data_IF_877890052010
#
_entry.id   IF_877890052010
#
_cell.length_a   1.000
_cell.length_b   1.000
_cell.length_c   1.000
_cell.angle_alpha   90.00
_cell.angle_beta   90.00
_cell.angle_gamma   90.00
#
_symmetry.space_group_name_H-M   'P 1'
#
loop_
_entity.id
_entity.type
_entity.pdbx_description
1 polymer ?
#
# COMPACT_ATOMS: atom_id res chain seq x y z
N UNK A 1 -19.51 43.35 -9.92
CA UNK A 1 -18.55 43.20 -10.70
C UNK A 1 -17.72 41.82 -9.84
N UNK A 2 -17.69 42.23 -8.25
CA UNK A 2 -17.36 41.48 -7.66
C UNK A 2 -17.58 39.82 -7.56
N UNK A 3 -19.25 39.80 -8.14
CA UNK A 3 -18.85 37.88 -7.85
C UNK A 3 -18.30 37.17 -9.18
N UNK A 4 -17.64 38.15 -10.37
CA UNK A 4 -16.92 37.31 -11.54
C UNK A 4 -15.45 37.20 -11.32
N UNK A 5 -15.19 37.81 -10.26
CA UNK A 5 -14.02 37.52 -9.39
C UNK A 5 -13.51 36.60 -8.52
N UNK A 6 -14.74 36.35 -7.54
CA UNK A 6 -14.98 35.10 -6.74
C UNK A 6 -14.91 34.04 -7.50
N UNK A 7 -15.40 33.47 -8.65
CA UNK A 7 -15.77 32.16 -9.35
C UNK A 7 -14.44 31.68 -9.39
N UNK A 8 -13.68 32.40 -10.21
CA UNK A 8 -11.85 31.50 -10.39
C UNK A 8 -11.60 31.22 -9.13
N UNK A 9 -11.47 31.31 -7.47
CA UNK A 9 -11.42 31.46 -6.69
C UNK A 9 -11.85 30.11 -6.09
N UNK A 10 -13.20 30.38 -6.30
CA UNK A 10 -14.28 29.19 -5.57
C UNK A 10 -13.75 27.72 -6.44
N UNK A 11 -13.33 27.67 -7.66
CA UNK A 11 -12.99 26.59 -8.39
C UNK A 11 -11.79 26.07 -8.08
N UNK A 12 -10.79 27.15 -7.80
CA UNK A 12 -9.48 26.40 -7.21
C UNK A 12 -9.41 25.76 -6.47
N UNK A 13 -10.86 26.38 -5.41
CA UNK A 13 -10.55 25.68 -3.73
C UNK A 13 -10.60 24.50 -4.16
N UNK A 14 -12.49 24.23 -4.87
CA UNK A 14 -12.94 23.22 -4.93
C UNK A 14 -11.90 21.87 -5.69
N UNK A 15 -11.02 22.32 -7.21
CA UNK A 15 -10.86 21.76 -7.18
C UNK A 15 -9.46 20.97 -6.89
N UNK A 16 -8.80 21.98 -5.60
CA UNK A 16 -8.12 21.27 -4.65
C UNK A 16 -8.05 20.31 -3.68
N UNK A 17 -9.38 20.36 -3.22
CA UNK A 17 -10.09 19.92 -2.39
C UNK A 17 -10.42 18.75 -2.76
N UNK A 18 -10.87 18.86 -3.94
CA UNK A 18 -11.17 17.21 -4.92
C UNK A 18 -10.21 16.42 -4.82
N UNK A 19 -9.06 16.76 -5.20
CA UNK A 19 -7.77 16.26 -5.65
C UNK A 19 -7.39 15.84 -4.22
N UNK A 20 -7.62 16.34 -3.52
CA UNK A 20 -7.21 16.01 -2.18
C UNK A 20 -7.83 14.41 -1.43
N UNK A 21 -9.19 14.58 -1.58
CA UNK A 21 -10.08 13.56 -1.56
C UNK A 21 -9.81 12.50 -2.16
N UNK A 22 -9.80 12.75 -3.62
CA UNK A 22 -9.24 11.51 -4.65
C UNK A 22 -7.80 10.77 -4.06
N UNK A 23 -6.44 11.51 -3.65
CA UNK A 23 -6.10 11.24 -3.05
C UNK A 23 -5.98 10.00 -1.67
N UNK A 24 -6.52 10.90 -0.69
CA UNK A 24 -6.59 10.36 0.66
C UNK A 24 -7.60 8.75 0.01
N UNK A 25 -8.35 9.01 -1.13
CA UNK A 25 -9.42 7.85 -1.16
C UNK A 25 -8.43 6.30 -1.86
N UNK A 26 -7.42 6.90 -2.84
CA UNK A 26 -6.60 5.93 -3.23
C UNK A 26 -5.48 5.64 -2.30
N UNK A 27 -4.81 6.21 -1.07
CA UNK A 27 -4.16 5.72 -0.64
C UNK A 27 -4.82 5.09 0.66
N UNK A 28 -6.22 5.11 0.80
CA UNK A 28 -6.57 4.34 1.64
C UNK A 28 -6.93 2.90 1.48
N UNK A 29 -7.82 3.08 -0.13
CA UNK A 29 -7.58 1.90 -0.79
C UNK A 29 -6.42 0.84 -1.60
N UNK A 30 -5.14 1.53 -1.22
CA UNK A 30 -4.47 0.88 -1.77
C UNK A 30 -3.92 0.12 -0.17
N UNK A 31 -3.85 0.75 0.80
CA UNK A 31 -3.77 0.33 2.16
C UNK A 31 -4.61 -0.70 2.57
N UNK A 32 -6.13 -1.06 1.98
CA UNK A 32 -6.93 -2.07 2.64
C UNK A 32 -6.20 -3.09 1.19
N UNK A 33 -6.36 -3.37 0.50
CA UNK A 33 -5.41 -4.33 -1.07
C UNK A 33 -4.53 -4.93 -0.27
N UNK A 34 -3.46 -3.90 0.16
CA UNK A 34 -2.22 -4.32 0.59
C UNK A 34 -1.91 -5.43 2.20
N UNK A 35 -2.77 -4.62 2.93
CA UNK A 35 -3.41 -5.39 4.23
C UNK A 35 -3.63 -7.15 3.66
N UNK A 36 -4.85 -6.99 2.71
CA UNK A 36 -5.43 -8.14 2.62
C UNK A 36 -4.86 -9.22 2.01
N UNK A 37 -3.81 -8.96 0.98
CA UNK A 37 -3.01 -9.45 0.37
C UNK A 37 -1.67 -9.87 1.50
N UNK A 38 -1.31 -9.36 2.23
CA UNK A 38 -0.58 -9.62 2.92
C UNK A 38 -0.73 -10.74 4.14
N UNK A 39 -2.13 -10.58 4.67
CA UNK A 39 -2.85 -11.59 5.49
C UNK A 39 -3.13 -12.34 4.46
N UNK A 40 -3.61 -12.73 3.17
CA UNK A 40 -3.47 -14.18 2.22
C UNK A 40 -2.31 -14.69 2.27
N UNK A 41 -1.36 -14.09 1.93
CA UNK A 41 0.50 -14.31 2.18
C UNK A 41 1.04 -15.19 3.45
N UNK A 42 0.46 -14.38 4.66
CA UNK A 42 0.91 -14.57 6.12
C UNK A 42 0.00 -16.17 6.38
N UNK A 43 -1.25 -16.35 5.91
CA UNK A 43 -1.86 -17.25 6.24
C UNK A 43 -1.73 -18.61 5.05
N UNK A 44 -0.36 -18.33 4.33
CA UNK A 44 -0.13 -19.36 3.16
C UNK A 44 -0.82 -19.56 1.80
N UNK A 45 -1.52 -18.58 1.45
CA UNK A 45 -2.66 -18.77 0.41
C UNK A 45 -2.02 -18.18 -0.91
N UNK A 46 -0.71 -17.35 -0.48
CA UNK A 46 0.53 -17.43 -1.92
C UNK A 46 1.83 -17.07 -1.16
N UNK A 47 2.44 -18.08 -2.01
CA UNK A 47 4.02 -17.84 -1.64
C UNK A 47 4.66 -16.55 -1.43
N UNK A 48 5.15 -16.25 -1.00
CA UNK A 48 5.92 -14.58 -1.33
C UNK A 48 6.84 -14.12 -2.11
N UNK A 49 7.09 -15.04 -2.53
CA UNK A 49 8.14 -14.77 -4.13
C UNK A 49 6.72 -14.26 -5.09
N UNK A 50 5.54 -14.82 -5.19
CA UNK A 50 4.41 -14.46 -6.29
C UNK A 50 3.94 -13.14 -5.33
N UNK A 51 3.80 -12.97 -4.34
CA UNK A 51 3.28 -11.69 -3.90
C UNK A 51 2.76 -10.24 -4.32
N UNK A 52 4.24 -10.28 -4.91
CA UNK A 52 4.91 -8.74 -5.38
C UNK A 52 3.90 -8.41 -7.02
N UNK A 53 4.05 -9.38 -7.47
CA UNK A 53 3.23 -9.60 -9.01
C UNK A 53 1.91 -9.32 -8.71
N UNK A 54 1.70 -10.66 -7.83
CA UNK A 54 0.14 -10.54 -7.46
C UNK A 54 -0.53 -9.02 -7.12
N UNK A 55 0.31 -8.32 -5.79
CA UNK A 55 -0.01 -6.86 -5.51
C UNK A 55 0.14 -5.82 -6.52
N UNK A 56 1.06 -6.19 -7.80
CA UNK A 56 1.36 -5.12 -8.35
C UNK A 56 -0.05 -4.79 -9.57
N UNK A 57 -0.24 -6.58 -9.92
CA UNK A 57 -1.66 -6.32 -10.58
C UNK A 57 -2.85 -6.10 -9.92
N UNK A 58 -3.41 -6.12 -8.47
CA UNK A 58 -4.28 -5.89 -8.17
C UNK A 58 -4.26 -4.34 -7.91
N UNK A 59 -3.18 -3.80 -7.69
CA UNK A 59 -2.93 -2.45 -7.32
C UNK A 59 -3.44 -1.72 -9.40
N UNK A 60 -2.97 -2.27 -10.35
CA UNK A 60 -2.87 -1.73 -11.12
C UNK A 60 -4.80 -1.81 -11.86
N UNK A 61 -5.43 -2.99 -11.17
CA UNK A 61 -6.52 -3.45 -11.33
C UNK A 61 -8.11 -2.37 -11.09
N UNK A 62 -7.41 -2.35 -9.40
CA UNK A 62 -8.41 -1.88 -8.66
C UNK A 62 -8.17 -0.31 -7.80
N UNK A 63 -6.87 0.27 -8.20
CA UNK A 63 -6.34 1.61 -8.24
C UNK A 63 -5.83 1.98 -9.33
N UNK A 64 -6.11 3.66 -9.62
CA UNK A 64 -5.33 4.07 -10.71
C UNK A 64 -3.42 4.58 -10.21
N UNK A 65 -3.15 3.89 -9.32
CA UNK A 65 -1.95 3.90 -8.71
C UNK A 65 -0.40 3.73 -10.23
N UNK A 66 0.05 4.55 -10.25
CA UNK A 66 1.38 4.18 -11.48
C UNK A 66 2.44 3.73 -11.14
N UNK A 67 3.57 3.50 -11.72
CA UNK A 67 4.49 3.04 -11.15
C UNK A 67 5.15 2.69 -9.80
N UNK A 68 4.04 1.20 -9.83
CA UNK A 68 3.88 0.42 -8.47
C UNK A 68 5.88 0.11 -8.17
N UNK A 69 5.73 0.01 -7.47
CA UNK A 69 7.22 -0.38 -6.94
C UNK A 69 6.83 -1.59 -5.17
N UNK A 70 7.06 -3.05 -5.17
CA UNK A 70 7.45 -3.58 -4.14
C UNK A 70 8.83 -4.20 -3.46
N UNK A 71 8.45 -3.42 -2.45
CA UNK A 71 9.49 -4.26 -1.71
C UNK A 71 8.61 -5.03 -0.62
N UNK A 72 9.61 -6.31 -0.41
CA UNK A 72 8.57 -7.33 0.25
C UNK A 72 9.92 -7.79 1.32
N UNK A 73 9.80 -7.89 2.32
CA UNK A 73 10.62 -8.25 3.55
C UNK A 73 10.48 -9.35 4.50
N UNK A 74 11.00 -10.42 4.66
CA UNK A 74 10.54 -11.96 5.28
C UNK A 74 11.33 -11.63 6.47
N UNK A 75 10.96 -11.35 7.76
CA UNK A 75 11.85 -11.51 8.52
C UNK A 75 11.48 -12.86 9.26
N UNK A 76 11.97 -14.28 9.42
CA UNK A 76 12.17 -15.53 9.69
C UNK A 76 12.49 -15.15 11.50
N UNK A 77 11.85 -14.81 11.86
CA UNK A 77 12.31 -14.56 13.74
C UNK A 77 13.53 -15.36 14.01
N UNK A 78 14.63 -14.66 13.69
CA UNK A 78 16.15 -15.35 14.70
C UNK A 78 15.95 -16.08 15.52
N UNK A 79 16.44 -17.44 15.51
CA UNK A 79 16.35 -18.11 16.74
C UNK A 79 17.51 -17.47 17.22
N UNK A 80 18.22 -16.80 18.13
CA UNK A 80 18.90 -16.09 18.86
C UNK A 80 19.16 -17.74 20.23
N UNK A 81 20.10 -18.22 19.47
CA UNK A 81 20.78 -19.43 20.25
C UNK A 81 21.29 -19.66 21.26
N UNK A 82 20.64 -19.08 22.45
CA UNK A 82 21.00 -18.76 23.80
C UNK A 82 20.21 -18.40 24.79
N UNK A 83 18.79 -18.17 24.45
CA UNK A 83 17.93 -18.24 25.55
C UNK A 83 17.03 -19.30 25.91
N UNK A 84 16.29 -19.80 26.66
CA UNK A 84 15.13 -20.59 26.35
C UNK A 84 13.77 -19.98 26.80
N UNK A 85 13.33 -18.53 25.99
CA UNK A 85 12.14 -18.06 26.35
C UNK A 85 12.56 -16.48 25.45
N UNK A 86 11.26 -16.85 24.24
CA UNK A 86 10.77 -16.29 23.34
C UNK A 86 11.10 -16.49 22.05
N UNK A 87 10.42 -17.58 20.89
CA UNK A 87 10.13 -17.34 20.05
C UNK A 87 9.88 -15.82 19.05
N UNK A 88 10.56 -15.28 18.85
CA UNK A 88 9.82 -14.05 18.20
C UNK A 88 9.12 -14.64 16.92
N UNK A 89 7.08 -14.48 17.03
CA UNK A 89 6.67 -14.63 15.69
C UNK A 89 7.51 -13.55 14.36
N UNK A 90 8.05 -14.33 13.34
CA UNK A 90 8.60 -13.87 12.16
C UNK A 90 7.26 -13.12 11.70
N UNK A 91 7.70 -11.91 10.38
CA UNK A 91 7.01 -10.75 10.17
C UNK A 91 7.05 -11.00 8.88
N UNK A 92 6.23 -10.70 8.06
CA UNK A 92 6.48 -10.10 6.67
C UNK A 92 5.98 -8.36 6.53
N UNK A 93 7.47 -8.04 5.96
CA UNK A 93 6.53 -6.56 5.70
C UNK A 93 6.83 -6.19 4.43
N UNK A 94 5.67 -5.69 4.23
CA UNK A 94 5.97 -4.82 2.47
C UNK A 94 5.45 -3.89 2.62
N UNK A 95 6.31 -3.48 1.40
CA UNK A 95 6.90 -1.43 1.30
C UNK A 95 6.21 -1.20 0.36
N UNK A 96 4.30 -1.02 -0.40
CA UNK A 96 4.31 -0.45 -1.64
C UNK A 96 4.85 1.14 -1.64
N UNK A 97 5.23 1.40 -2.93
CA UNK A 97 5.11 2.61 -3.16
C UNK A 97 4.77 3.01 -4.44
N UNK A 98 4.60 4.38 -5.38
CA UNK A 98 3.36 4.59 -6.50
C UNK A 98 3.36 5.90 -6.15
N UNK A 99 2.74 6.39 -7.67
CA UNK A 99 2.09 7.57 -7.59
C UNK A 99 0.88 7.48 -8.23
N UNK A 100 0.17 8.47 -8.03
CA UNK A 100 -1.44 8.72 -7.90
C UNK A 100 -1.42 10.09 -9.03
N UNK A 101 -2.38 9.77 -9.98
CA UNK A 101 -2.40 11.03 -10.76
C UNK A 101 -3.51 12.10 -10.27
N UNK A 102 -3.64 13.69 -10.25
CA UNK A 102 -4.30 14.34 -9.75
C UNK A 102 -5.20 14.85 -11.54
N UNK A 103 -6.37 15.96 -11.14
CA UNK A 103 -7.15 15.49 -11.98
C UNK A 103 -6.54 16.66 -13.43
N UNK A 104 -5.39 17.52 -12.33
CA UNK A 104 -4.59 18.39 -13.49
C UNK A 104 -3.88 17.75 -13.95
N UNK A 105 -3.64 17.57 -15.05
CA UNK A 105 -2.59 16.97 -16.02
C UNK A 105 -1.03 17.64 -15.39
N UNK A 106 -0.42 16.57 -15.06
CA UNK A 106 1.00 16.83 -14.37
C UNK A 106 1.29 16.55 -12.64
N UNK A 107 0.04 16.79 -12.23
CA UNK A 107 0.03 16.57 -10.65
C UNK A 107 -0.24 14.94 -10.30
N UNK A 108 0.62 15.00 -9.64
CA UNK A 108 0.88 13.54 -9.11
C UNK A 108 1.03 13.69 -7.31
N UNK A 109 0.46 12.62 -6.71
CA UNK A 109 0.80 12.26 -5.65
C UNK A 109 1.66 11.30 -5.10
N UNK A 110 2.91 11.00 -4.39
CA UNK A 110 3.12 9.70 -4.13
C UNK A 110 2.50 9.33 -3.21
N UNK A 111 2.62 7.72 -3.20
CA UNK A 111 1.52 6.62 -2.38
C UNK A 111 2.75 5.94 -1.79
N UNK A 112 2.58 5.73 -0.38
CA UNK A 112 3.78 4.97 0.09
C UNK A 112 3.14 4.26 1.20
N UNK A 113 2.95 2.64 0.97
CA UNK A 113 2.00 1.76 2.45
C UNK A 113 3.18 1.01 2.86
N UNK A 114 2.82 0.76 4.22
CA UNK A 114 3.67 0.43 4.67
C UNK A 114 3.29 -0.61 5.59
N UNK A 115 3.32 -1.94 5.24
CA UNK A 115 2.42 -2.68 6.04
C UNK A 115 3.23 -4.45 6.66
N UNK A 116 2.71 -4.65 8.08
CA UNK A 116 3.66 -5.94 8.59
C UNK A 116 2.64 -6.80 9.15
N UNK A 117 2.92 -7.91 9.22
CA UNK A 117 1.84 -8.92 9.27
C UNK A 117 3.15 -9.77 9.74
N UNK A 118 2.04 -10.70 11.86
CA UNK A 118 3.08 -11.78 11.96
C UNK A 118 2.65 -13.05 11.19
N UNK A 119 4.18 -14.00 11.03
CA UNK A 119 3.62 -14.93 10.35
C UNK A 119 3.62 -15.89 11.21
N UNK A 120 2.29 -15.82 11.40
CA UNK A 120 1.49 -17.00 12.59
C UNK A 120 1.02 -18.29 11.07
N UNK A 121 1.22 -19.22 11.55
CA UNK A 121 0.81 -20.61 10.64
C UNK A 121 1.28 -20.68 8.99
N UNK A 122 2.39 -20.04 9.36
CA UNK A 122 3.39 -20.02 7.83
C UNK A 122 4.44 -21.18 8.03
N UNK A 123 3.80 -22.63 6.98
CA UNK A 123 4.25 -23.65 7.13
C UNK A 123 5.07 -23.65 5.56
N UNK A 124 6.52 -23.24 5.37
CA UNK A 124 6.92 -23.30 4.27
C UNK A 124 6.66 -24.91 3.58
N UNK A 125 5.71 -24.80 2.62
CA UNK A 125 5.52 -26.54 2.27
C UNK A 125 6.64 -26.91 1.88
N UNK A 126 6.59 -28.56 2.61
CA UNK A 126 8.10 -29.29 2.10
C UNK A 126 8.00 -29.29 0.31
#
# INVERSE_FOLDING_TARGET
>A
MSAVLLLPLVLVLCTMGLQAALWNHATASSRTIVRQELLRAAHGAIPVGELGDVLIRRLEQQTDIGAIHVDIRVDDGAVSDGDASGTSPGHVTVDVSGSVPGLVPLTRAPVRVVEAAPIEGWRPWP
#
